data_IF_073145707739
#
_entry.id   IF_073145707739
#
_cell.length_a   1.000
_cell.length_b   1.000
_cell.length_c   1.000
_cell.angle_alpha   90.00
_cell.angle_beta   90.00
_cell.angle_gamma   90.00
#
_symmetry.space_group_name_H-M   'P 1'
#
loop_
_entity.id
_entity.type
_entity.pdbx_description
1 polymer ?
#
# COMPACT_ATOMS: atom_id res chain seq x y z
N UNK A 1 4.10 7.46 -24.67
CA UNK A 1 4.30 7.92 -23.80
C UNK A 1 5.15 6.81 -23.04
N UNK A 2 6.58 6.42 -23.62
CA UNK A 2 7.10 5.09 -22.92
C UNK A 2 6.63 4.24 -21.26
N UNK A 3 5.96 3.43 -20.29
CA UNK A 3 6.27 3.10 -19.76
C UNK A 3 7.44 3.53 -19.19
N UNK A 4 7.50 3.82 -18.36
CA UNK A 4 8.55 4.01 -17.41
C UNK A 4 9.39 2.64 -17.28
N UNK A 5 10.07 2.21 -17.68
CA UNK A 5 11.03 1.34 -17.67
C UNK A 5 11.26 0.55 -16.30
N UNK A 6 10.92 -0.12 -15.34
CA UNK A 6 11.54 0.05 -13.86
C UNK A 6 12.17 -2.00 -13.76
N UNK A 7 13.16 -2.24 -13.00
CA UNK A 7 13.40 -3.73 -12.78
C UNK A 7 12.37 -4.63 -11.71
N UNK A 8 12.37 -4.99 -12.07
CA UNK A 8 11.67 -5.91 -10.84
C UNK A 8 12.19 -7.07 -9.83
N UNK A 9 12.14 -6.96 -9.07
CA UNK A 9 13.02 -8.39 -7.76
C UNK A 9 12.04 -8.93 -7.66
N UNK A 10 12.58 -10.38 -7.81
CA UNK A 10 11.63 -11.52 -7.01
C UNK A 10 11.89 -11.75 -5.80
N UNK A 11 10.73 -11.29 -4.78
CA UNK A 11 11.26 -11.91 -3.35
C UNK A 11 10.01 -13.25 -2.94
N UNK A 12 10.50 -14.13 -2.88
CA UNK A 12 10.16 -15.35 -2.50
C UNK A 12 8.92 -15.32 -3.30
N UNK A 13 8.89 -15.32 -4.73
CA UNK A 13 7.90 -15.51 -6.17
C UNK A 13 6.98 -14.66 -5.92
N UNK A 14 7.45 -13.50 -5.30
CA UNK A 14 6.14 -12.15 -5.27
C UNK A 14 7.19 -10.83 -6.07
N UNK A 15 6.55 -10.38 -7.38
CA UNK A 15 7.49 -9.81 -7.81
C UNK A 15 7.06 -8.07 -7.02
N UNK A 16 8.38 -7.77 -7.03
CA UNK A 16 8.22 -6.23 -6.66
C UNK A 16 9.13 -5.56 -7.03
N UNK A 17 8.59 -4.27 -6.99
CA UNK A 17 9.16 -3.38 -8.22
C UNK A 17 10.76 -2.33 -7.36
N UNK A 18 11.72 -2.42 -8.12
CA UNK A 18 12.92 -1.89 -7.69
C UNK A 18 13.10 -0.66 -8.23
N UNK A 19 12.11 0.74 -7.19
CA UNK A 19 11.91 1.92 -7.72
C UNK A 19 12.08 2.63 -6.75
N UNK A 20 12.57 4.42 -6.63
CA UNK A 20 12.26 5.13 -5.80
C UNK A 20 10.41 5.70 -5.77
N UNK A 21 10.38 5.96 -4.25
CA UNK A 21 8.95 6.62 -4.31
C UNK A 21 9.02 8.03 -5.90
N UNK A 22 9.69 8.55 -5.80
CA UNK A 22 9.05 9.64 -7.17
C UNK A 22 9.51 8.52 -8.35
N UNK A 23 9.25 7.59 -8.55
CA UNK A 23 9.37 6.81 -10.00
C UNK A 23 8.22 6.40 -9.17
N UNK A 24 7.45 5.64 -8.32
CA UNK A 24 6.50 5.04 -7.48
C UNK A 24 5.30 6.34 -8.10
N UNK A 25 5.58 7.66 -7.68
CA UNK A 25 4.36 8.95 -8.08
C UNK A 25 4.37 8.84 -9.58
N UNK A 26 5.63 8.76 -10.11
CA UNK A 26 5.21 8.95 -11.69
C UNK A 26 4.47 7.84 -12.64
N UNK A 27 4.84 6.84 -11.95
CA UNK A 27 3.75 5.29 -12.76
C UNK A 27 2.65 5.57 -11.57
N UNK A 28 2.12 5.94 -11.04
CA UNK A 28 0.57 6.18 -10.54
C UNK A 28 0.37 7.50 -11.62
N UNK A 29 0.96 8.74 -11.77
CA UNK A 29 0.43 9.83 -13.01
C UNK A 29 0.02 9.27 -13.84
N UNK A 30 1.55 8.48 -14.27
CA UNK A 30 1.00 7.37 -16.25
C UNK A 30 -0.23 6.89 -16.11
N UNK A 31 -0.48 5.92 -14.68
CA UNK A 31 -1.73 5.49 -14.79
C UNK A 31 -3.31 5.81 -14.77
N UNK A 32 -3.01 7.28 -14.28
CA UNK A 32 -4.04 7.92 -14.78
C UNK A 32 -4.21 8.68 -15.69
N UNK A 33 -2.90 8.93 -16.53
CA UNK A 33 -3.68 10.00 -17.81
C UNK A 33 -3.87 8.50 -18.77
N UNK A 34 -3.26 7.33 -18.45
CA UNK A 34 -3.36 6.41 -18.95
C UNK A 34 -5.55 6.09 -19.46
N UNK A 35 -6.08 6.55 -18.15
CA UNK A 35 -7.30 6.08 -17.68
C UNK A 35 -8.08 4.64 -17.82
N UNK A 36 -7.22 3.98 -16.76
CA UNK A 36 -7.60 2.15 -16.78
C UNK A 36 -7.57 1.92 -15.29
N UNK A 37 -7.92 0.88 -15.17
CA UNK A 37 -8.15 0.16 -13.41
C UNK A 37 -6.46 -0.53 -13.25
N UNK A 38 -6.23 0.25 -12.05
CA UNK A 38 -4.43 -0.10 -11.73
C UNK A 38 -4.72 -0.50 -10.48
N UNK A 39 -3.95 -1.65 -9.78
CA UNK A 39 -3.92 -2.06 -8.47
C UNK A 39 -2.53 -1.83 -8.08
N UNK A 40 -2.52 -1.20 -6.63
CA UNK A 40 -1.15 -1.22 -6.05
C UNK A 40 -0.81 -1.69 -4.98
N UNK A 41 0.26 -2.62 -4.60
CA UNK A 41 0.54 -3.29 -3.73
C UNK A 41 1.54 -3.02 -3.12
N UNK A 42 1.14 -2.46 -1.51
CA UNK A 42 2.54 -1.55 -1.20
C UNK A 42 3.18 -2.93 0.23
N UNK A 43 3.94 -4.02 -0.59
CA UNK A 43 4.21 -5.45 -0.01
C UNK A 43 5.38 -5.40 0.79
N UNK A 44 5.01 -5.63 2.02
CA UNK A 44 5.66 -6.28 3.22
C UNK A 44 6.04 -7.53 3.81
N UNK A 45 7.27 -7.59 4.91
CA UNK A 45 7.50 -8.84 5.01
C UNK A 45 6.12 -9.54 5.48
N UNK A 46 5.77 -9.70 6.13
CA UNK A 46 4.55 -9.66 6.82
C UNK A 46 3.42 -10.42 5.66
N UNK A 47 3.45 -9.39 4.71
CA UNK A 47 2.16 -9.62 3.47
C UNK A 47 2.99 -11.07 2.55
N UNK A 48 4.19 -10.86 2.30
CA UNK A 48 5.09 -11.74 1.22
C UNK A 48 5.11 -13.23 1.65
N UNK A 49 4.96 -13.53 3.49
CA UNK A 49 4.97 -14.44 4.19
C UNK A 49 3.48 -15.19 4.47
N UNK A 50 2.56 -13.97 4.58
CA UNK A 50 1.38 -15.04 3.98
C UNK A 50 0.83 -15.02 2.50
N UNK A 51 1.75 -14.85 1.51
CA UNK A 51 1.14 -14.99 -0.02
C UNK A 51 1.77 -16.34 -0.04
N UNK A 52 2.70 -16.95 0.67
CA UNK A 52 3.36 -18.26 0.98
C UNK A 52 2.53 -19.63 1.15
N UNK A 53 1.65 -19.16 2.01
CA UNK A 53 0.31 -20.04 2.61
C UNK A 53 -1.01 -19.43 1.92
N UNK A 54 -1.37 -18.39 1.33
CA UNK A 54 -2.79 -17.77 0.62
C UNK A 54 -2.49 -17.44 -0.35
N UNK A 55 -3.02 -18.92 -1.44
CA UNK A 55 -2.72 -18.52 -2.82
C UNK A 55 -3.71 -17.72 -3.48
N UNK A 56 -4.87 -17.10 -2.61
CA UNK A 56 -5.28 -15.82 -3.58
C UNK A 56 -4.68 -14.41 -3.27
N UNK A 57 -4.25 -14.24 -2.04
CA UNK A 57 -3.03 -13.01 -2.13
C UNK A 57 -2.02 -13.03 -3.06
N UNK A 58 -1.15 -14.63 -2.99
CA UNK A 58 -0.10 -14.78 -4.15
C UNK A 58 -0.33 -14.43 -5.59
N UNK A 59 -1.62 -14.75 -5.96
CA UNK A 59 -2.17 -14.25 -7.36
C UNK A 59 -2.61 -12.85 -7.37
N UNK A 60 -3.20 -12.15 -6.41
CA UNK A 60 -3.34 -11.05 -6.26
C UNK A 60 -1.84 -10.04 -6.41
N UNK A 61 -1.27 -10.30 -5.47
CA UNK A 61 0.64 -9.33 -5.89
C UNK A 61 1.43 -10.06 -6.97
N UNK A 62 0.94 -11.19 -7.33
CA UNK A 62 1.47 -11.29 -8.77
C UNK A 62 0.95 -10.98 -10.06
N UNK A 63 -0.16 -10.14 -9.95
CA UNK A 63 -1.14 -9.78 -10.88
C UNK A 63 -1.27 -8.18 -10.64
N UNK A 64 -1.18 -7.78 -9.48
CA UNK A 64 -0.83 -6.37 -9.54
C UNK A 64 -0.20 -5.40 -10.29
N UNK A 65 -0.75 -4.20 -11.14
CA UNK A 65 0.05 -3.63 -11.92
C UNK A 65 1.54 -3.12 -11.46
N UNK A 66 1.05 -2.56 -10.19
CA UNK A 66 2.83 -1.70 -9.09
C UNK A 66 3.03 -2.94 -8.20
N UNK A 67 3.44 -3.71 -7.53
CA UNK A 67 4.32 -3.64 -6.39
C UNK A 67 5.29 -3.12 -5.47
N UNK A 68 5.48 -2.30 -4.48
CA UNK A 68 6.17 -1.45 -4.30
C UNK A 68 7.14 -1.92 -3.01
N UNK A 69 8.23 -1.82 -2.75
CA UNK A 69 9.14 -2.20 -1.91
C UNK A 69 8.95 -2.34 -0.22
N UNK A 70 7.74 -2.04 0.77
CA UNK A 70 7.18 -1.84 1.85
C UNK A 70 8.25 -2.27 3.17
N UNK A 71 8.79 -1.35 3.45
CA UNK A 71 9.60 -2.00 5.19
C UNK A 71 11.35 -2.72 4.88
N UNK A 72 11.62 -2.58 5.61
CA UNK A 72 13.55 -2.59 5.99
C UNK A 72 13.11 -4.48 5.51
N UNK A 73 12.40 -5.19 5.76
CA UNK A 73 12.73 -6.69 6.12
C UNK A 73 12.44 -6.80 4.34
N UNK A 74 12.02 -6.38 3.51
CA UNK A 74 11.93 -6.40 1.79
C UNK A 74 13.00 -5.66 1.35
N UNK A 75 13.54 -4.60 1.79
CA UNK A 75 15.07 -4.37 1.46
C UNK A 75 16.10 -5.48 1.80
N UNK A 76 15.87 -5.67 3.33
CA UNK A 76 16.85 -6.63 3.47
C UNK A 76 16.79 -7.64 2.69
N UNK A 77 15.78 -8.16 2.36
CA UNK A 77 15.56 -9.68 1.63
C UNK A 77 16.15 -9.49 0.08
N UNK A 78 15.83 -8.04 -0.50
CA UNK A 78 16.89 -8.14 -1.98
C UNK A 78 17.71 -7.72 -1.77
N UNK A 79 18.96 -7.42 -0.29
CA UNK A 79 20.27 -7.65 -0.31
C UNK A 79 20.51 -8.75 0.21
N UNK A 80 19.91 -9.84 0.77
CA UNK A 80 20.23 -11.15 0.60
C UNK A 80 20.14 -11.86 -1.01
N UNK A 81 19.64 -11.44 -1.72
CA UNK A 81 19.28 -12.02 -2.95
C UNK A 81 20.27 -11.64 -3.74
N UNK A 82 20.61 -10.27 -3.78
CA UNK A 82 22.07 -10.00 -4.72
C UNK A 82 21.05 -8.92 -5.60
N UNK A 83 20.11 -8.67 -5.11
CA UNK A 83 19.00 -7.40 -5.95
C UNK A 83 18.66 -6.09 -5.17
N UNK A 84 19.56 -5.79 -4.51
CA UNK A 84 19.31 -4.53 -3.60
C UNK A 84 17.99 -3.23 -3.97
N UNK A 85 17.07 -3.12 -3.59
CA UNK A 85 16.03 -1.67 -4.02
C UNK A 85 17.27 -0.52 -3.51
N UNK A 86 16.38 0.27 -4.37
CA UNK A 86 16.86 1.71 -4.25
C UNK A 86 16.74 2.48 -3.66
N UNK A 87 15.08 2.34 -2.87
CA UNK A 87 14.26 3.29 -1.59
C UNK A 87 13.44 1.75 -0.75
N UNK A 88 12.87 2.60 0.29
CA UNK A 88 11.66 2.20 0.71
C UNK A 88 10.96 2.93 0.60
N UNK A 89 9.99 2.51 -0.02
CA UNK A 89 8.42 3.29 -0.60
C UNK A 89 7.23 2.74 0.47
N UNK A 90 6.71 3.20 1.24
CA UNK A 90 5.63 2.97 2.26
C UNK A 90 4.30 3.05 1.64
N UNK A 91 3.54 2.68 2.06
CA UNK A 91 1.97 3.23 1.45
C UNK A 91 1.53 4.64 2.10
N UNK A 92 2.03 4.46 3.11
CA UNK A 92 1.86 6.37 3.85
C UNK A 92 2.34 7.01 3.38
N UNK A 93 4.01 6.84 2.95
CA UNK A 93 4.33 8.32 2.31
C UNK A 93 3.38 8.11 0.65
N UNK A 94 3.79 6.88 -0.01
CA UNK A 94 2.87 6.98 -1.06
C UNK A 94 1.49 7.35 -1.47
N UNK A 95 0.93 7.72 0.07
CA UNK A 95 -0.83 8.16 -0.26
C UNK A 95 -0.32 9.39 -0.06
N UNK A 96 0.33 9.87 1.06
CA UNK A 96 0.70 11.51 0.83
C UNK A 96 0.70 12.07 -0.28
N UNK A 97 2.64 11.42 -0.88
CA UNK A 97 2.91 12.34 -1.82
C UNK A 97 1.45 12.18 -2.99
N UNK A 98 0.67 10.90 -3.52
CA UNK A 98 -0.41 11.17 -4.30
C UNK A 98 -1.35 12.19 -3.84
N UNK A 99 -1.59 12.16 -2.82
CA UNK A 99 -2.56 13.42 -2.11
C UNK A 99 -2.15 14.94 -2.26
N UNK A 100 -1.17 15.47 -2.54
CA UNK A 100 -0.32 16.40 -2.70
C UNK A 100 -0.35 16.72 -4.25
N UNK A 101 0.16 15.29 -5.24
CA UNK A 101 -0.24 15.54 -6.47
C UNK A 101 -1.90 15.90 -6.76
N UNK A 102 -2.77 15.22 -5.82
CA UNK A 102 -4.07 15.24 -6.42
C UNK A 102 -4.72 16.22 -6.28
N UNK A 103 -4.01 17.40 -5.15
CA UNK A 103 -4.17 18.71 -5.29
C UNK A 103 -3.70 19.76 -6.46
N UNK A 104 -2.80 19.38 -6.85
CA UNK A 104 -1.74 19.96 -7.87
C UNK A 104 -2.53 19.95 -9.19
N UNK A 105 -3.26 18.64 -9.35
CA UNK A 105 -3.96 18.15 -10.64
C UNK A 105 -5.44 17.69 -10.80
N UNK A 106 -6.19 18.13 -9.29
CA UNK A 106 -7.47 18.11 -9.14
C UNK A 106 -7.84 16.86 -9.55
N UNK A 107 -7.13 15.69 -8.91
CA UNK A 107 -7.47 14.57 -9.32
C UNK A 107 -8.63 13.94 -7.54
N UNK A 108 -9.45 13.56 -8.34
CA UNK A 108 -10.58 13.81 -7.06
C UNK A 108 -10.25 12.05 -6.19
N UNK A 109 -10.23 12.35 -4.87
CA UNK A 109 -9.43 10.72 -4.85
C UNK A 109 -11.11 10.16 -3.28
N UNK A 110 -11.35 9.00 -3.32
CA UNK A 110 -12.11 8.25 -2.14
C UNK A 110 -11.24 7.35 -1.55
N UNK A 111 -11.93 7.09 -0.32
CA UNK A 111 -11.11 6.64 0.80
C UNK A 111 -12.02 5.65 1.38
N UNK A 112 -11.79 4.29 1.68
CA UNK A 112 -12.47 3.37 1.87
C UNK A 112 -12.00 2.60 2.70
N UNK A 113 -12.37 2.49 3.88
CA UNK A 113 -11.86 1.71 5.45
C UNK A 113 -11.65 2.05 6.64
N UNK A 114 -10.84 1.61 7.65
CA UNK A 114 -10.74 1.86 8.96
C UNK A 114 -11.89 1.91 9.72
N UNK A 115 -12.18 2.04 10.97
CA UNK A 115 -13.16 2.32 12.00
C UNK A 115 -14.18 3.91 11.19
N UNK A 116 -15.27 3.52 11.75
CA UNK A 116 -16.56 4.55 11.21
C UNK A 116 -15.17 5.89 12.08
N UNK A 117 -15.56 7.23 11.45
CA UNK A 117 -15.17 8.35 11.01
C UNK A 117 -13.25 8.36 11.08
N UNK A 118 -12.14 7.76 11.40
CA UNK A 118 -11.16 7.54 10.91
C UNK A 118 -10.72 8.09 9.51
N UNK A 119 -11.12 7.58 9.02
CA UNK A 119 -10.72 8.22 6.89
C UNK A 119 -11.18 10.07 7.00
N UNK A 120 -12.66 9.92 7.76
CA UNK A 120 -13.42 11.42 7.84
C UNK A 120 -12.41 12.84 8.05
N UNK A 121 -11.77 11.63 9.53
CA UNK A 121 -10.95 12.82 10.67
C UNK A 121 -9.03 12.71 9.77
N UNK A 122 -8.91 11.85 8.77
CA UNK A 122 -7.70 11.99 8.26
C UNK A 122 -7.72 12.77 6.91
N UNK A 123 -8.76 13.11 6.09
CA UNK A 123 -9.52 13.78 5.38
C UNK A 123 -9.41 15.76 5.76
N UNK A 124 -9.95 15.22 7.37
CA UNK A 124 -10.00 17.01 7.72
C UNK A 124 -8.64 17.30 8.08
N UNK A 125 -7.52 16.30 8.67
CA UNK A 125 -6.12 16.61 9.03
C UNK A 125 -5.46 17.40 7.73
N UNK A 126 -5.64 16.33 6.47
CA UNK A 126 -5.21 16.54 5.46
C UNK A 126 -5.60 18.67 5.35
N UNK A 127 -6.64 18.68 4.92
CA UNK A 127 -7.26 19.76 4.69
C UNK A 127 -6.81 20.65 5.39
N UNK A 128 -6.64 20.25 6.73
CA UNK A 128 -5.97 21.62 7.72
C UNK A 128 -4.87 22.11 7.51
N UNK A 129 -3.93 21.05 6.91
CA UNK A 129 -2.14 21.20 6.74
C UNK A 129 -2.29 22.05 5.30
N UNK A 130 -2.92 21.73 3.95
CA UNK A 130 -2.77 21.56 2.78
C UNK A 130 -3.61 22.66 2.18
N UNK A 131 -4.33 23.20 3.26
CA UNK A 131 -5.70 24.55 2.71
C UNK A 131 -6.36 23.98 1.45
N UNK A 132 -6.60 22.24 1.40
CA UNK A 132 -7.69 21.91 -0.21
C UNK A 132 -7.72 20.09 0.32
N UNK A 133 -8.61 20.05 -0.38
CA UNK A 133 -9.28 18.73 0.22
C UNK A 133 -9.87 18.11 -1.09
N UNK A 134 -8.84 16.84 -1.71
CA UNK A 134 -9.54 16.55 -2.91
C UNK A 134 -10.04 15.19 -2.91
N UNK A 135 -10.44 14.72 -1.56
CA UNK A 135 -12.01 13.60 -1.05
C UNK A 135 -13.39 13.98 -1.68
N UNK A 136 -13.53 13.35 -2.31
CA UNK A 136 -14.78 13.25 -3.21
C UNK A 136 -16.06 12.06 -2.33
N UNK A 137 -15.26 10.95 -1.52
CA UNK A 137 -16.26 10.01 -1.20
C UNK A 137 -15.53 9.47 -0.13
N UNK A 138 -16.26 9.10 0.87
CA UNK A 138 -15.49 8.19 2.36
C UNK A 138 -16.51 7.36 2.71
N UNK A 139 -16.36 6.16 2.60
CA UNK A 139 -16.75 5.25 3.58
C UNK A 139 -15.96 4.30 4.64
N UNK A 140 -16.62 3.97 5.51
CA UNK A 140 -15.28 3.22 6.48
C UNK A 140 -15.39 1.39 5.79
N UNK A 141 -14.38 0.49 6.75
CA UNK A 141 -14.29 -0.51 6.23
C UNK A 141 -15.41 -1.61 6.71
N UNK A 142 -16.65 -1.31 7.07
CA UNK A 142 -17.14 -2.44 7.77
C UNK A 142 -19.16 -2.33 7.24
N UNK A 143 -19.32 -2.97 6.35
CA UNK A 143 -20.41 -3.03 5.37
C UNK A 143 -20.71 -4.63 4.91
N UNK A 144 -21.60 -4.95 4.33
CA UNK A 144 -22.20 -6.33 3.96
C UNK A 144 -22.07 -6.42 2.78
N UNK A 145 -22.92 -7.30 1.83
CA UNK A 145 -22.61 -8.03 0.56
C UNK A 145 -23.27 -7.08 -0.22
N UNK A 146 -24.65 -6.49 0.38
CA UNK A 146 -25.83 -4.92 -0.17
C UNK A 146 -25.16 -3.96 -0.23
N UNK A 147 -24.27 -3.75 1.06
CA UNK A 147 -23.47 -2.55 1.14
C UNK A 147 -22.90 -2.00 0.20
N UNK A 148 -21.84 -2.97 0.03
CA UNK A 148 -20.64 -3.25 -0.61
C UNK A 148 -20.65 -3.29 -2.72
N UNK A 149 -22.20 -3.61 -3.42
CA UNK A 149 -22.72 -3.45 -4.60
C UNK A 149 -23.01 -1.72 -4.50
N UNK A 150 -23.49 -1.17 -3.44
CA UNK A 150 -23.84 0.52 -3.16
C UNK A 150 -22.32 1.38 -3.29
N UNK A 151 -21.52 1.17 -2.21
CA UNK A 151 -20.37 1.40 -2.52
C UNK A 151 -19.50 1.16 -3.71
N UNK A 152 -19.44 0.48 -4.28
CA UNK A 152 -18.56 0.28 -5.68
C UNK A 152 -19.30 1.36 -6.61
N UNK A 153 -20.53 1.47 -6.47
CA UNK A 153 -21.15 2.12 -7.56
C UNK A 153 -21.05 3.68 -7.02
N UNK A 154 -20.92 4.31 -5.87
CA UNK A 154 -20.83 5.28 -5.21
C UNK A 154 -19.05 6.04 -5.73
N UNK A 155 -18.41 4.94 -5.37
CA UNK A 155 -16.81 5.34 -5.81
C UNK A 155 -16.61 5.34 -7.36
N UNK A 156 -17.48 4.75 -8.41
CA UNK A 156 -17.74 4.78 -9.28
C UNK A 156 -18.59 6.31 -9.80
N UNK A 157 -19.32 6.74 -9.19
CA UNK A 157 -20.09 8.04 -9.52
C UNK A 157 -19.30 8.78 -9.40
N UNK A 158 -18.56 8.81 -8.29
CA UNK A 158 -17.89 9.54 -7.80
C UNK A 158 -16.63 10.44 -8.45
N UNK A 159 -16.57 9.55 -9.39
CA UNK A 159 -15.39 9.44 -10.90
C UNK A 159 -13.97 9.69 -10.41
N UNK A 160 -13.42 9.22 -8.86
CA UNK A 160 -12.43 8.83 -8.36
C UNK A 160 -11.30 8.72 -9.56
N UNK A 161 -10.15 9.05 -9.37
CA UNK A 161 -9.05 8.91 -9.94
C UNK A 161 -8.30 7.83 -8.99
N UNK A 162 -8.20 7.98 -7.62
CA UNK A 162 -7.73 7.48 -6.49
C UNK A 162 -8.56 6.95 -5.65
N UNK A 163 -8.76 5.70 -5.35
CA UNK A 163 -9.26 4.70 -4.01
C UNK A 163 -8.32 4.50 -3.61
N UNK A 164 -8.04 4.84 -2.28
CA UNK A 164 -7.58 4.01 -0.90
C UNK A 164 -8.06 3.17 -0.12
N UNK A 165 -7.74 2.06 0.45
CA UNK A 165 -8.33 0.89 1.07
C UNK A 165 -7.35 0.76 2.06
N UNK A 166 -8.59 0.79 3.18
CA UNK A 166 -7.89 0.67 5.01
C UNK A 166 -8.42 -1.10 5.70
N UNK A 167 -8.23 -1.54 4.83
CA UNK A 167 -9.44 -2.86 5.09
C UNK A 167 -8.42 -3.69 6.37
N UNK A 168 -7.11 -3.91 5.85
CA UNK A 168 -5.84 -4.31 6.40
C UNK A 168 -6.01 -5.83 5.63
N UNK A 169 -4.94 -5.96 5.39
CA UNK A 169 -4.33 -7.61 4.92
C UNK A 169 -4.63 -8.89 5.52
N UNK A 170 -5.46 -9.57 4.54
CA UNK A 170 -5.50 -9.76 2.72
C UNK A 170 -6.74 -9.39 2.56
N UNK A 171 -7.70 -8.39 3.30
CA UNK A 171 -8.74 -8.05 2.76
C UNK A 171 -9.10 -6.98 1.91
N UNK A 172 -8.03 -6.17 1.97
CA UNK A 172 -7.92 -4.80 1.40
C UNK A 172 -7.85 -5.21 -0.45
N UNK A 173 -6.74 -6.41 -0.56
CA UNK A 173 -6.14 -6.63 -1.80
C UNK A 173 -6.95 -7.45 -2.86
N UNK A 174 -7.48 -8.67 -1.34
CA UNK A 174 -8.36 -9.65 -2.27
C UNK A 174 -9.54 -8.67 -2.79
N UNK A 175 -9.91 -7.81 -2.00
CA UNK A 175 -11.64 -6.86 -2.32
C UNK A 175 -11.21 -6.17 -3.77
N UNK A 176 -10.02 -5.57 -3.87
CA UNK A 176 -9.59 -4.39 -4.40
C UNK A 176 -9.17 -5.65 -6.02
N UNK A 177 -8.78 -6.86 -5.49
CA UNK A 177 -9.01 -7.22 -6.84
C UNK A 177 -10.10 -8.05 -7.53
N UNK A 178 -10.80 -8.23 -6.77
CA UNK A 178 -12.07 -8.97 -6.97
C UNK A 178 -12.85 -8.14 -7.97
N UNK A 179 -12.91 -6.71 -7.49
CA UNK A 179 -14.06 -5.58 -7.74
C UNK A 179 -12.94 -5.04 -8.89
N UNK A 180 -11.83 -5.12 -9.56
CA UNK A 180 -11.47 -3.61 -10.01
C UNK A 180 -11.75 -3.36 -11.37
N UNK A 181 -12.55 -4.41 -12.33
CA UNK A 181 -13.60 -4.16 -13.30
C UNK A 181 -14.68 -3.51 -13.37
N UNK A 182 -15.04 -3.88 -11.68
CA UNK A 182 -16.98 -2.66 -11.36
C UNK A 182 -16.26 -1.30 -10.77
N UNK A 183 -15.19 -1.04 -10.44
CA UNK A 183 -14.48 0.07 -9.79
C UNK A 183 -13.82 1.09 -10.67
N UNK A 184 -13.86 0.47 -12.39
CA UNK A 184 -13.72 1.40 -13.06
C UNK A 184 -12.36 2.10 -13.43
N UNK A 185 -12.31 3.53 -13.85
CA UNK A 185 -11.08 3.73 -14.62
C UNK A 185 -10.04 4.74 -13.31
N UNK A 186 -9.41 3.96 -12.13
CA UNK A 186 -9.14 4.65 -11.53
C UNK A 186 -7.97 3.85 -10.97
N UNK A 187 -6.75 4.20 -9.68
CA UNK A 187 -5.80 3.39 -9.22
C UNK A 187 -6.43 3.21 -7.79
N UNK A 188 -6.51 1.75 -7.81
CA UNK A 188 -6.93 1.45 -6.16
C UNK A 188 -6.03 0.88 -5.42
N UNK A 189 -5.15 1.36 -3.99
CA UNK A 189 -4.16 1.06 -3.23
C UNK A 189 -4.21 0.40 -2.17
N UNK A 190 -4.33 -0.19 -1.48
CA UNK A 190 -4.08 -0.98 -0.37
C UNK A 190 -3.52 -0.25 1.04
N UNK A 191 -3.52 0.24 1.30
CA UNK A 191 -2.81 1.24 2.49
C UNK A 191 -2.93 0.86 3.72
N UNK A 192 -4.00 -0.28 4.18
CA UNK A 192 -4.05 -1.08 5.91
C UNK A 192 -4.35 0.13 6.53
N UNK A 193 -3.83 0.53 8.05
CA UNK A 193 -3.94 1.47 9.06
C UNK A 193 -3.57 2.68 8.68
N UNK A 194 -3.57 3.19 7.61
CA UNK A 194 -2.57 4.51 6.69
C UNK A 194 -3.55 5.53 7.38
N UNK A 195 -5.14 5.23 7.32
CA UNK A 195 -5.91 6.27 8.30
C UNK A 195 -5.56 6.93 9.37
N UNK A 196 -5.63 5.72 10.22
CA UNK A 196 -5.41 6.52 11.79
C UNK A 196 -4.20 6.71 11.89
N UNK A 197 -3.08 6.70 11.15
CA UNK A 197 -1.35 7.90 11.22
C UNK A 197 -2.13 8.91 10.60
N UNK A 198 -2.63 9.25 9.84
CA UNK A 198 -3.02 10.34 9.25
C UNK A 198 -4.35 11.16 9.67
N UNK A 199 -5.01 10.61 10.67
CA UNK A 199 -6.12 11.14 11.71
C UNK A 199 -5.49 11.60 12.97
N UNK A 200 -3.70 11.52 13.29
CA UNK A 200 -3.18 11.85 14.12
C UNK A 200 -3.46 10.93 15.32
N UNK A 201 -4.45 10.04 15.18
CA UNK A 201 -4.19 8.97 16.40
C UNK A 201 -2.99 8.09 17.02
N UNK A 202 -1.61 8.17 15.72
CA UNK A 202 -0.90 7.88 15.83
C UNK A 202 0.47 9.22 15.51
N UNK A 203 0.99 9.59 16.25
CA UNK A 203 2.27 10.00 16.68
C UNK A 203 2.96 9.38 15.53
N UNK A 204 3.77 10.95 14.36
CA UNK A 204 4.93 10.10 13.21
C UNK A 204 6.48 10.19 14.29
N UNK A 205 6.93 8.51 13.81
CA UNK A 205 8.48 8.41 14.58
C UNK A 205 9.19 9.54 14.46
N UNK A 206 9.76 10.17 15.36
CA UNK A 206 11.01 11.16 15.24
C UNK A 206 12.04 11.02 14.34
N UNK A 207 12.19 12.17 13.35
CA UNK A 207 13.39 12.05 12.14
C UNK A 207 14.30 11.15 12.71
N UNK A 208 15.03 11.21 13.69
CA UNK A 208 16.30 10.49 13.80
C UNK A 208 15.85 8.81 13.61
N UNK A 209 14.36 8.71 14.30
CA UNK A 209 14.29 6.93 14.11
C UNK A 209 13.94 6.96 12.19
N UNK A 210 13.35 7.28 11.66
CA UNK A 210 13.18 7.52 10.88
C UNK A 210 14.71 6.87 9.99
N UNK A 211 15.43 8.13 9.94
CA UNK A 211 16.65 7.87 9.36
C UNK A 211 17.72 6.49 9.57
N UNK A 212 17.31 5.97 11.27
CA UNK A 212 18.07 4.96 11.47
C UNK A 212 16.94 3.41 11.40
N UNK A 213 16.02 3.75 10.31
CA UNK A 213 15.23 2.62 10.21
C UNK A 213 14.73 1.83 11.50
N UNK A 214 14.45 2.90 12.59
CA UNK A 214 13.62 1.86 13.69
C UNK A 214 12.45 2.90 13.82
N UNK A 215 11.84 3.18 13.20
CA UNK A 215 10.19 3.59 13.02
C UNK A 215 9.30 2.64 13.43
N UNK A 216 9.62 1.52 13.22
CA UNK A 216 8.84 -0.44 13.60
C UNK A 216 8.79 0.19 15.02
N UNK A 217 10.06 0.59 15.26
CA UNK A 217 10.02 -0.01 17.52
C UNK A 217 9.49 1.19 17.77
N UNK A 218 8.84 2.56 17.32
CA UNK A 218 8.22 3.24 18.15
C UNK A 218 7.07 3.09 17.51
N UNK A 219 6.54 2.51 16.42
CA UNK A 219 4.84 1.85 16.12
C UNK A 219 4.75 0.90 16.97
N UNK A 220 5.49 0.33 17.39
CA UNK A 220 5.44 -1.54 18.03
C UNK A 220 5.15 -0.46 19.59
N UNK A 221 5.81 0.52 19.92
CA UNK A 221 5.21 0.76 21.85
C UNK A 221 4.11 1.24 21.44
N UNK A 222 3.70 1.90 20.17
CA UNK A 222 2.37 2.93 20.29
C UNK A 222 0.98 1.80 19.96
N UNK A 223 1.49 0.85 19.14
CA UNK A 223 0.79 -0.26 19.29
C UNK A 223 1.08 -2.03 19.11
N UNK A 224 0.82 -2.05 20.43
CA UNK A 224 1.33 -4.06 20.66
C UNK A 224 0.45 -4.74 19.68
N UNK A 225 -0.85 -4.32 19.53
CA UNK A 225 -1.47 -5.53 18.64
C UNK A 225 -0.52 -5.81 17.13
N UNK A 226 0.57 -4.94 16.88
CA UNK A 226 1.83 -5.12 15.99
C UNK A 226 2.66 -6.19 16.15
N UNK A 227 2.86 -6.79 17.27
CA UNK A 227 3.50 -7.63 17.88
C UNK A 227 3.55 -9.03 16.17
N UNK A 228 2.33 -9.32 16.28
CA UNK A 228 2.55 -10.60 14.99
C UNK A 228 3.35 -9.83 14.07
N UNK A 229 3.41 -8.66 13.30
CA UNK A 229 4.19 -8.55 12.49
C UNK A 229 5.68 -8.39 12.65
N UNK A 230 6.32 -7.69 14.45
CA UNK A 230 7.16 -8.30 14.78
C UNK A 230 7.88 -9.87 15.09
N UNK A 231 6.78 -10.50 15.31
CA UNK A 231 7.13 -11.70 14.98
C UNK A 231 7.42 -12.47 13.59
N UNK A 232 6.81 -12.06 13.08
CA UNK A 232 7.42 -12.25 11.20
C UNK A 232 8.22 -11.89 10.94
N UNK A 233 8.77 -10.43 11.58
CA UNK A 233 10.24 -10.41 10.81
C UNK A 233 11.52 -11.70 11.04
N UNK A 234 11.59 -12.33 12.41
CA UNK A 234 12.69 -13.23 12.36
C UNK A 234 12.04 -14.50 11.30
N UNK A 235 10.83 -14.59 11.54
CA UNK A 235 9.96 -15.81 10.50
C UNK A 235 10.74 -15.47 9.42
N UNK A 236 10.07 -14.29 9.02
CA UNK A 236 10.45 -13.76 7.70
C UNK A 236 12.48 -13.95 7.05
N UNK A 237 13.17 -13.69 7.91
CA UNK A 237 14.37 -13.55 8.04
C UNK A 237 14.92 -15.09 7.54
N UNK A 238 14.62 -16.07 8.78
CA UNK A 238 14.93 -17.55 8.41
C UNK A 238 14.21 -17.77 6.76
N UNK A 239 12.94 -17.54 6.71
CA UNK A 239 12.38 -17.81 5.54
C UNK A 239 13.19 -17.63 4.02
N UNK A 240 13.80 -15.99 4.34
CA UNK A 240 14.61 -15.86 2.91
C UNK A 240 15.58 -16.38 3.15
N UNK A 241 16.24 -16.48 4.22
CA UNK A 241 17.71 -17.39 4.20
C UNK A 241 17.33 -18.88 3.87
N UNK A 242 16.37 -19.71 4.21
CA UNK A 242 16.15 -21.17 3.89
C UNK A 242 15.77 -20.66 1.96
N UNK A 243 14.97 -19.95 1.55
CA UNK A 243 14.80 -19.98 0.34
C UNK A 243 16.24 -19.47 -0.83
N UNK A 244 16.84 -18.76 -0.30
CA UNK A 244 18.63 -18.50 -1.11
C UNK A 244 19.15 -19.70 -1.04
N UNK A 245 18.89 -20.57 0.26
CA UNK A 245 19.92 -21.84 0.39
C UNK A 245 19.17 -22.76 -0.93
N UNK A 246 18.09 -23.00 -0.96
CA UNK A 246 17.46 -24.21 -1.99
C UNK A 246 17.50 -23.34 -2.86
N UNK A 247 16.94 -22.55 -3.71
CA UNK A 247 16.95 -21.96 -4.86
C UNK A 247 18.62 -21.88 -5.39
N UNK A 248 19.67 -22.10 -4.48
CA UNK A 248 21.23 -22.73 -5.17
C UNK A 248 21.23 -24.28 -5.35
N UNK A 249 20.34 -25.04 -4.99
CA UNK A 249 20.25 -26.24 -5.12
C UNK A 249 20.02 -26.92 -5.81
N UNK A 250 18.75 -26.17 -6.59
CA UNK A 250 18.31 -26.35 -7.82
C UNK A 250 18.98 -25.80 -8.63
#
# INVERSE_FOLDING_TARGET
MNMLSYKTHEIMNIPVAAISMTQAVAICKSYIEKSGSYIIATANAEMIMRAQEDKDLKKVLCNADLVVADGAGVLWAGEVFGTPFPERVTGADLMQELMVQAVEYDWPIYFLGGAPGVAAKAAACFEAKYKKNPVVGIHDGFFDEEEESAIIQEIRNSQAKLLFVGMGVPKQEKWIYEHKQELGNLIAIGVGGVFDVMAGHLKRAPLWMQKHRLEWAYRLFLQPSRITRMVALPKFMLAVKKWKKDSKRS
#
